data_IF_080207136949
#
_entry.id   IF_080207136949
#
_cell.length_a   1.000
_cell.length_b   1.000
_cell.length_c   1.000
_cell.angle_alpha   90.00
_cell.angle_beta   90.00
_cell.angle_gamma   90.00
#
_symmetry.space_group_name_H-M   'P 1'
#
loop_
_entity.id
_entity.type
_entity.pdbx_description
1 polymer ?
#
# COMPACT_ATOMS: atom_id res chain seq x y z
N UNK A 1 58.13 -11.19 -66.53
CA UNK A 1 59.71 -10.10 -66.36
C UNK A 1 59.45 -8.96 -66.18
N UNK A 2 59.98 -8.17 -65.33
CA UNK A 2 59.44 -6.50 -64.83
C UNK A 2 58.08 -6.32 -64.44
N UNK A 3 58.12 -6.25 -63.88
CA UNK A 3 58.55 -4.77 -63.09
C UNK A 3 57.59 -3.54 -63.27
N UNK A 4 56.30 -3.05 -62.45
CA UNK A 4 55.77 -2.19 -62.69
C UNK A 4 56.24 -1.08 -61.59
N UNK A 5 56.63 0.68 -61.58
CA UNK A 5 57.20 1.42 -60.75
C UNK A 5 56.34 2.30 -59.80
N UNK A 6 57.37 3.14 -58.92
CA UNK A 6 56.88 3.66 -57.67
C UNK A 6 56.06 4.74 -58.32
N UNK A 7 55.69 5.29 -57.85
CA UNK A 7 55.28 7.19 -57.49
C UNK A 7 53.84 7.16 -56.56
N UNK A 8 54.34 8.39 -55.35
CA UNK A 8 53.43 8.37 -54.15
C UNK A 8 52.77 10.28 -54.69
N UNK A 9 51.88 10.73 -53.77
CA UNK A 9 51.89 11.75 -53.52
C UNK A 9 50.86 12.57 -53.68
N UNK A 10 49.64 12.48 -53.51
CA UNK A 10 49.02 13.92 -52.67
C UNK A 10 48.85 15.10 -53.36
N UNK A 11 47.48 15.85 -53.65
CA UNK A 11 46.74 16.93 -53.24
C UNK A 11 45.54 17.20 -53.85
N UNK A 12 44.43 16.77 -52.95
CA UNK A 12 44.06 17.85 -52.37
C UNK A 12 42.45 18.52 -53.29
N UNK A 13 41.16 18.25 -53.53
CA UNK A 13 40.32 19.05 -53.59
C UNK A 13 39.03 18.01 -52.87
N UNK A 14 38.44 19.58 -52.24
CA UNK A 14 37.30 19.10 -51.36
C UNK A 14 36.00 19.25 -52.03
N UNK A 15 34.99 18.27 -51.54
CA UNK A 15 33.58 18.61 -51.40
C UNK A 15 33.11 17.37 -51.04
N UNK A 16 32.59 17.01 -49.91
CA UNK A 16 31.93 16.15 -49.52
C UNK A 16 30.54 16.37 -48.88
N UNK A 17 29.50 16.12 -49.76
CA UNK A 17 27.86 16.73 -49.30
C UNK A 17 27.43 16.32 -48.52
N UNK A 18 26.74 17.00 -47.17
CA UNK A 18 26.52 17.48 -46.37
C UNK A 18 25.19 15.97 -46.14
N UNK A 19 25.38 14.35 -45.53
CA UNK A 19 24.31 13.87 -44.85
C UNK A 19 24.03 13.70 -43.46
N UNK A 20 23.21 14.62 -42.50
CA UNK A 20 22.52 14.53 -41.49
C UNK A 20 21.79 13.30 -41.30
N UNK A 21 22.01 13.03 -40.03
CA UNK A 21 21.10 11.62 -39.08
C UNK A 21 21.60 11.11 -39.37
N UNK A 22 22.61 10.15 -38.26
CA UNK A 22 22.66 8.77 -37.89
C UNK A 22 24.03 8.70 -36.73
N UNK A 23 23.31 8.74 -35.49
CA UNK A 23 23.79 8.48 -34.13
C UNK A 23 24.87 8.83 -33.56
N UNK A 24 24.96 8.64 -31.80
CA UNK A 24 25.47 8.71 -30.73
C UNK A 24 25.33 9.95 -30.15
N UNK A 25 24.33 9.49 -29.64
CA UNK A 25 25.12 10.56 -27.86
C UNK A 25 25.98 9.14 -26.84
N UNK A 26 26.54 10.19 -26.45
CA UNK A 26 27.97 9.86 -25.56
C UNK A 26 26.78 9.81 -24.07
N UNK A 27 26.91 8.32 -23.56
CA UNK A 27 27.09 8.74 -21.81
C UNK A 27 28.06 8.85 -21.35
N UNK A 28 28.54 10.30 -20.54
CA UNK A 28 29.62 9.94 -19.60
C UNK A 28 29.19 10.01 -18.10
N UNK A 29 29.59 8.72 -17.43
CA UNK A 29 28.77 8.73 -16.44
C UNK A 29 29.99 9.54 -15.72
N UNK A 30 29.53 10.64 -14.66
CA UNK A 30 30.89 11.02 -14.09
C UNK A 30 30.02 10.51 -12.29
N UNK A 31 31.58 10.50 -11.70
CA UNK A 31 31.78 9.61 -10.27
C UNK A 31 30.75 10.04 -9.23
N UNK A 32 30.26 9.68 -8.71
CA UNK A 32 29.35 10.10 -7.40
C UNK A 32 30.81 10.03 -6.10
N UNK A 33 30.23 10.63 -5.36
CA UNK A 33 31.56 10.81 -4.26
C UNK A 33 30.26 10.86 -2.65
N UNK A 34 30.02 9.50 -2.95
CA UNK A 34 29.38 9.44 -0.63
C UNK A 34 30.17 9.10 0.01
N UNK A 35 30.43 10.26 0.98
CA UNK A 35 30.99 9.80 2.12
C UNK A 35 30.15 8.93 3.55
N UNK A 36 30.30 7.90 3.55
CA UNK A 36 30.20 6.87 4.63
C UNK A 36 29.36 7.16 5.67
N UNK A 37 28.45 6.24 6.19
CA UNK A 37 27.01 6.02 7.07
C UNK A 37 27.56 5.58 8.43
N UNK A 38 27.61 5.55 9.08
CA UNK A 38 26.96 4.71 10.45
C UNK A 38 25.89 4.72 10.61
N UNK A 39 24.81 3.20 10.83
CA UNK A 39 24.82 2.05 10.71
C UNK A 39 23.62 1.18 10.31
N UNK A 40 24.16 0.12 9.54
CA UNK A 40 22.90 -0.93 9.15
C UNK A 40 21.15 -0.84 9.11
N UNK A 41 21.56 -0.13 7.94
CA UNK A 41 20.11 -0.17 6.81
C UNK A 41 21.09 -0.38 5.53
N UNK A 42 20.60 -1.69 4.76
CA UNK A 42 21.19 -1.64 3.63
C UNK A 42 20.24 -0.83 2.22
N UNK A 43 20.99 -0.07 2.02
CA UNK A 43 20.60 1.34 0.90
C UNK A 43 19.37 0.67 0.31
N UNK A 44 18.25 0.79 1.08
CA UNK A 44 17.14 0.37 -0.96
C UNK A 44 17.60 1.74 -1.72
N UNK A 45 17.72 1.52 -2.91
CA UNK A 45 17.83 2.79 -3.90
C UNK A 45 17.15 2.12 -5.27
N UNK A 46 15.83 3.11 -4.74
CA UNK A 46 14.83 3.17 -5.90
C UNK A 46 15.45 3.91 -6.89
N UNK A 47 15.02 3.80 -8.27
CA UNK A 47 14.86 4.12 -9.24
C UNK A 47 14.55 5.90 -9.51
N UNK A 48 15.13 7.01 -9.95
CA UNK A 48 14.49 8.12 -10.05
C UNK A 48 14.30 8.40 -11.73
N UNK A 49 13.07 9.06 -11.25
CA UNK A 49 12.91 9.55 -12.85
C UNK A 49 13.25 11.21 -13.16
N UNK A 50 12.71 11.76 -14.47
CA UNK A 50 13.44 12.55 -14.76
C UNK A 50 12.91 14.05 -13.78
N UNK A 51 11.70 13.76 -12.82
CA UNK A 51 10.83 14.85 -11.98
C UNK A 51 11.52 14.62 -10.78
N UNK A 52 12.47 14.05 -10.30
CA UNK A 52 13.34 13.69 -9.42
C UNK A 52 12.20 13.01 -8.24
N UNK A 53 11.30 11.87 -8.73
CA UNK A 53 10.39 10.89 -8.23
C UNK A 53 10.94 10.03 -8.11
N UNK A 54 11.31 8.95 -6.97
CA UNK A 54 11.70 7.62 -6.16
C UNK A 54 10.64 6.83 -7.00
N UNK A 55 10.64 5.93 -7.63
CA UNK A 55 10.17 4.72 -7.91
C UNK A 55 10.59 3.18 -7.96
N UNK A 56 9.91 2.16 -7.63
CA UNK A 56 9.95 0.78 -7.59
C UNK A 56 8.72 0.06 -6.82
N UNK A 57 9.41 -1.13 -6.81
CA UNK A 57 9.03 -2.63 -6.19
C UNK A 57 9.11 -2.20 -4.45
N UNK A 58 8.59 -2.44 -3.38
CA UNK A 58 8.44 -2.43 -2.24
C UNK A 58 8.32 -4.38 -2.32
N UNK A 59 9.70 -4.95 -2.35
CA UNK A 59 9.62 -6.42 -1.65
C UNK A 59 9.50 -6.67 -0.11
N UNK A 60 9.43 -5.80 1.04
CA UNK A 60 9.38 -6.18 2.50
C UNK A 60 9.20 -4.97 3.28
N UNK A 61 8.24 -4.70 4.09
CA UNK A 61 7.55 -3.23 4.49
C UNK A 61 8.78 -2.73 6.05
N UNK A 62 10.31 -3.27 5.80
CA UNK A 62 10.69 -3.27 7.10
C UNK A 62 11.03 -1.40 7.93
N UNK A 63 10.47 -1.07 6.67
CA UNK A 63 10.45 0.32 7.34
C UNK A 63 9.72 1.14 6.57
N UNK A 64 8.89 1.75 7.24
CA UNK A 64 7.82 2.83 6.00
C UNK A 64 8.60 3.94 5.44
N UNK A 65 9.59 4.46 6.36
CA UNK A 65 10.26 5.65 6.17
C UNK A 65 11.44 5.53 5.09
N UNK A 66 11.50 4.31 4.41
CA UNK A 66 12.18 3.99 2.76
C UNK A 66 11.13 3.99 1.78
N UNK A 67 9.99 4.52 1.75
CA UNK A 67 9.24 4.15 0.84
C UNK A 67 9.51 4.97 -0.41
N UNK A 68 9.44 4.46 -1.52
CA UNK A 68 9.49 5.55 -2.71
C UNK A 68 8.10 6.62 -2.75
N UNK A 69 8.50 7.38 -3.91
CA UNK A 69 7.19 8.78 -4.02
C UNK A 69 6.67 7.78 -5.01
N UNK A 70 6.81 6.91 -6.09
CA UNK A 70 6.05 5.99 -6.57
C UNK A 70 6.09 4.25 -6.45
N UNK A 71 5.06 4.11 -6.15
CA UNK A 71 5.29 2.54 -5.21
C UNK A 71 4.47 1.90 -6.83
N UNK A 72 5.13 0.68 -7.41
CA UNK A 72 4.62 -0.42 -8.46
C UNK A 72 3.20 -1.15 -7.42
N UNK A 73 2.63 -1.11 -8.98
CA UNK A 73 1.00 -1.91 -8.23
C UNK A 73 0.23 -2.61 -8.99
N UNK A 74 1.19 -2.74 -10.13
CA UNK A 74 0.83 -3.34 -11.35
C UNK A 74 0.88 -3.12 -12.48
N UNK A 75 0.19 -3.26 -13.76
CA UNK A 75 0.11 -3.03 -14.90
C UNK A 75 -1.35 -3.21 -15.71
N UNK A 76 -1.77 -1.89 -16.73
CA UNK A 76 -2.65 -1.77 -16.97
C UNK A 76 -2.08 -1.52 -18.91
N UNK A 77 -2.83 -2.69 -19.54
CA UNK A 77 -2.49 -2.23 -20.73
C UNK A 77 -1.07 -2.68 -21.68
N UNK A 78 -0.04 -3.40 -20.49
CA UNK A 78 1.07 -3.79 -20.39
C UNK A 78 1.90 -2.04 -20.11
N UNK A 79 1.52 -1.11 -19.88
CA UNK A 79 2.49 -0.23 -19.21
C UNK A 79 2.35 -0.47 -17.28
N UNK A 80 3.49 -0.11 -17.18
CA UNK A 80 3.73 -0.37 -15.39
C UNK A 80 2.62 0.89 -14.73
N UNK A 81 2.14 0.18 -13.99
CA UNK A 81 1.13 1.52 -12.66
C UNK A 81 1.95 1.73 -11.90
N UNK A 82 1.91 2.74 -11.09
CA UNK A 82 2.18 3.23 -10.09
C UNK A 82 1.59 3.84 -8.98
N UNK A 83 1.60 3.66 -7.63
CA UNK A 83 0.51 4.46 -6.48
C UNK A 83 1.41 5.34 -6.36
N UNK A 84 0.86 6.61 -5.81
CA UNK A 84 1.91 7.53 -5.14
C UNK A 84 1.91 6.97 -3.53
N UNK A 85 3.13 7.40 -2.82
CA UNK A 85 3.24 6.59 -1.11
C UNK A 85 2.64 7.32 -0.53
N UNK A 86 1.58 8.81 -0.78
CA UNK A 86 0.79 9.39 0.12
C UNK A 86 -0.84 8.49 0.13
N UNK A 87 -0.66 7.90 -0.68
CA UNK A 87 -2.32 6.83 -1.55
C UNK A 87 -1.57 6.12 -1.02
N UNK A 88 -0.86 5.00 -1.13
CA UNK A 88 -0.29 4.06 -0.55
C UNK A 88 -0.01 3.80 0.95
N UNK A 89 0.07 5.00 1.60
CA UNK A 89 -0.17 5.22 2.75
C UNK A 89 -1.63 5.25 3.50
N UNK A 90 -2.61 5.53 2.66
CA UNK A 90 -3.60 5.82 3.11
C UNK A 90 -4.42 4.88 4.29
N UNK A 91 -4.62 5.06 5.33
CA UNK A 91 -4.91 4.73 6.52
C UNK A 91 -6.68 4.12 6.19
N UNK A 92 -7.13 4.59 5.48
CA UNK A 92 -8.62 4.19 4.68
C UNK A 92 -8.38 2.92 3.26
N UNK A 93 -8.91 2.69 3.24
CA UNK A 93 -9.44 1.58 1.59
C UNK A 93 -10.02 2.86 1.22
N UNK A 94 -9.52 3.22 -0.25
CA UNK A 94 -10.06 4.30 -1.08
C UNK A 94 -9.38 3.85 -2.57
N UNK A 95 -10.33 3.88 -3.34
CA UNK A 95 -9.91 4.13 -5.10
C UNK A 95 -8.70 5.14 -5.75
N UNK A 96 -7.32 4.67 -5.77
CA UNK A 96 -6.64 5.29 -6.14
C UNK A 96 -5.92 5.08 -7.59
N UNK A 97 -5.65 6.95 -7.78
CA UNK A 97 -5.48 6.74 -9.11
C UNK A 97 -4.13 5.83 -9.25
N UNK A 98 -3.90 5.12 -10.42
CA UNK A 98 -2.61 4.43 -11.31
C UNK A 98 -1.88 5.39 -12.17
N UNK A 99 -0.74 5.63 -11.62
CA UNK A 99 -0.26 6.50 -12.81
C UNK A 99 0.70 5.67 -13.35
N UNK A 100 1.83 6.30 -14.52
CA UNK A 100 2.76 6.18 -15.15
C UNK A 100 3.61 6.57 -14.31
N UNK A 101 5.09 5.95 -15.15
CA UNK A 101 6.66 6.14 -14.33
C UNK A 101 7.12 7.32 -14.29
N UNK A 102 6.48 8.28 -14.61
CA UNK A 102 6.44 10.07 -14.87
C UNK A 102 5.57 10.67 -13.62
N UNK A 103 4.70 9.86 -13.20
CA UNK A 103 4.22 9.90 -11.49
C UNK A 103 2.70 11.17 -12.40
N UNK A 104 2.74 11.15 -13.21
CA UNK A 104 1.46 12.13 -14.48
C UNK A 104 0.30 12.09 -14.90
N UNK A 105 0.58 10.91 -15.14
CA UNK A 105 -0.74 10.26 -16.52
C UNK A 105 -1.10 9.26 -15.73
N UNK A 106 -2.48 9.57 -15.05
CA UNK A 106 -3.49 8.50 -14.96
C UNK A 106 -3.40 7.69 -15.91
N UNK A 107 -3.20 6.34 -15.52
CA UNK A 107 -3.26 5.04 -16.53
C UNK A 107 -4.76 4.22 -15.90
N UNK A 108 -4.91 4.40 -14.98
CA UNK A 108 -6.16 3.64 -14.60
C UNK A 108 -5.89 3.92 -12.86
N UNK A 109 -7.02 3.05 -12.62
CA UNK A 109 -6.84 2.66 -10.80
C UNK A 109 -6.55 1.72 -10.24
N UNK A 110 -6.48 1.82 -9.01
CA UNK A 110 -6.64 0.60 -8.13
C UNK A 110 -7.04 1.07 -6.85
N UNK A 111 -7.87 -0.68 -6.43
CA UNK A 111 -7.90 -0.12 -4.40
C UNK A 111 -6.85 -0.47 -3.48
N UNK A 112 -6.72 0.84 -3.24
CA UNK A 112 -5.50 0.68 -2.09
C UNK A 112 -6.37 0.52 -0.58
N UNK A 113 -6.02 -0.74 0.02
CA UNK A 113 -6.31 -1.09 0.95
C UNK A 113 -5.23 -0.41 2.46
N UNK A 114 -5.93 0.35 3.29
CA UNK A 114 -5.37 0.75 4.66
C UNK A 114 -4.97 -0.69 5.26
N UNK A 115 -3.75 -0.03 5.71
CA UNK A 115 -3.38 -1.02 6.74
C UNK A 115 -3.73 -2.34 7.47
N UNK A 116 -4.03 -3.22 6.59
CA UNK A 116 -4.94 -4.30 6.40
C UNK A 116 -4.29 -4.96 8.30
N UNK A 117 -4.71 -5.12 9.45
CA UNK A 117 -4.81 -5.62 10.67
C UNK A 117 -4.70 -6.80 10.35
N UNK A 118 -3.78 -7.58 9.95
CA UNK A 118 -3.54 -8.30 10.15
C UNK A 118 -3.63 -9.51 11.40
N UNK A 119 -4.64 -9.48 11.85
CA UNK A 119 -5.49 -10.51 12.66
C UNK A 119 -5.37 -11.51 12.91
N UNK A 120 -4.88 -12.40 14.09
CA UNK A 120 -5.15 -14.06 13.75
C UNK A 120 -6.40 -14.43 13.62
N UNK A 121 -6.43 -15.72 12.86
CA UNK A 121 -7.58 -16.46 12.55
C UNK A 121 -7.61 -17.51 13.52
N UNK A 122 -8.75 -17.75 14.20
CA UNK A 122 -9.05 -18.64 15.13
C UNK A 122 -9.52 -20.00 14.13
N UNK A 123 -9.73 -21.86 14.90
CA UNK A 123 -10.03 -22.21 14.46
C UNK A 123 -10.94 -22.50 12.94
N UNK A 124 -12.09 -21.40 13.20
CA UNK A 124 -13.55 -21.29 12.23
C UNK A 124 -12.93 -19.95 10.89
N UNK A 125 -11.70 -19.71 11.28
CA UNK A 125 -11.58 -18.75 10.08
C UNK A 125 -11.60 -17.63 9.89
N UNK A 126 -12.54 -17.15 11.97
CA UNK A 126 -12.48 -15.90 12.14
C UNK A 126 -11.56 -15.02 12.12
N UNK A 127 -11.21 -13.53 12.13
CA UNK A 127 -10.59 -12.91 12.94
C UNK A 127 -10.66 -12.48 14.13
N UNK A 128 -9.29 -12.09 15.19
CA UNK A 128 -9.44 -11.75 16.49
C UNK A 128 -8.51 -11.11 16.71
N UNK A 129 -9.26 -9.90 17.77
CA UNK A 129 -8.11 -9.16 18.47
C UNK A 129 -8.84 -7.94 18.97
N UNK A 130 -7.92 -6.69 19.31
CA UNK A 130 -8.58 -6.29 19.79
C UNK A 130 -8.96 -5.00 18.92
N UNK A 131 -10.29 -4.30 19.12
CA UNK A 131 -10.91 -3.14 17.75
C UNK A 131 -9.60 -1.63 17.75
N UNK A 132 -8.64 -1.62 18.36
CA UNK A 132 -7.81 -0.51 19.14
C UNK A 132 -6.66 -0.76 17.99
N UNK A 133 -6.63 -1.76 17.60
CA UNK A 133 -5.69 -2.08 16.54
C UNK A 133 -6.07 -1.65 15.02
N UNK A 134 -7.28 -2.05 15.02
CA UNK A 134 -8.32 -1.51 13.79
C UNK A 134 -8.36 0.49 13.05
N UNK A 135 -8.29 0.43 11.75
CA UNK A 135 -8.02 1.71 10.96
C UNK A 135 -9.59 2.02 11.07
N UNK A 136 -10.33 1.17 11.02
CA UNK A 136 -11.99 1.75 11.06
C UNK A 136 -12.76 0.92 11.39
N UNK A 137 -13.95 1.03 11.77
CA UNK A 137 -15.09 0.01 12.18
C UNK A 137 -15.34 -1.03 11.69
N UNK A 138 -15.63 -1.04 9.85
CA UNK A 138 -15.07 -2.09 8.85
C UNK A 138 -13.75 -2.61 8.96
N UNK A 139 -13.22 -2.29 9.66
CA UNK A 139 -12.19 -3.13 9.55
C UNK A 139 -11.25 -3.91 11.38
N UNK A 140 -12.22 -3.88 11.93
CA UNK A 140 -12.60 -4.73 13.09
C UNK A 140 -12.51 -6.36 13.24
N UNK A 141 -11.82 -6.50 13.62
CA UNK A 141 -11.85 -7.85 13.92
C UNK A 141 -13.41 -8.57 13.61
N UNK A 142 -14.01 -9.90 13.52
CA UNK A 142 -14.70 -10.91 13.86
C UNK A 142 -15.31 -11.11 15.08
N UNK A 143 -13.84 -11.33 15.84
CA UNK A 143 -14.19 -11.28 17.44
C UNK A 143 -13.41 -10.57 17.99
N UNK A 144 -13.63 -9.32 18.70
CA UNK A 144 -13.30 -8.41 19.63
C UNK A 144 -12.97 -8.54 20.80
N UNK A 145 -11.76 -8.67 21.28
CA UNK A 145 -11.48 -8.73 22.97
C UNK A 145 -12.31 -7.38 23.88
N UNK A 146 -12.44 -8.27 24.69
CA UNK A 146 -13.21 -7.50 25.70
C UNK A 146 -13.09 -8.16 27.09
N UNK A 147 -13.54 -7.41 28.36
CA UNK A 147 -13.82 -7.97 29.63
C UNK A 147 -15.17 -7.98 29.71
N UNK A 148 -15.96 -8.82 30.62
CA UNK A 148 -16.98 -9.53 30.78
C UNK A 148 -17.29 -8.38 32.12
N UNK A 149 -18.68 -8.80 32.59
CA UNK A 149 -18.89 -7.75 33.41
C UNK A 149 -18.43 -8.47 35.23
N UNK A 150 -18.04 -9.73 35.11
CA UNK A 150 -17.36 -10.41 36.19
C UNK A 150 -15.75 -10.23 35.85
N UNK A 151 -15.42 -9.77 35.11
CA UNK A 151 -13.60 -9.82 35.20
C UNK A 151 -13.12 -10.22 34.15
N UNK A 152 -14.02 -11.48 33.48
CA UNK A 152 -13.43 -12.50 32.33
C UNK A 152 -12.90 -11.96 31.53
N UNK A 153 -11.82 -11.95 31.29
CA UNK A 153 -11.54 -11.41 29.33
C UNK A 153 -11.64 -12.90 28.56
N UNK A 154 -12.79 -11.68 27.43
CA UNK A 154 -13.11 -13.27 26.15
C UNK A 154 -13.33 -12.14 25.06
N UNK A 155 -14.09 -12.47 24.16
CA UNK A 155 -14.47 -11.75 22.74
C UNK A 155 -16.24 -11.56 22.66
N UNK A 156 -16.34 -10.92 22.29
CA UNK A 156 -17.55 -10.45 21.80
C UNK A 156 -17.57 -10.48 20.16
N UNK A 157 -19.06 -11.20 19.36
CA UNK A 157 -18.67 -10.99 18.08
C UNK A 157 -19.09 -9.62 17.48
N UNK A 158 -18.21 -9.54 16.68
CA UNK A 158 -18.85 -7.71 15.80
C UNK A 158 -20.32 -7.76 15.54
N UNK A 159 -20.95 -8.50 15.31
CA UNK A 159 -22.22 -8.18 15.07
C UNK A 159 -23.44 -8.28 15.99
N UNK A 160 -23.16 -8.81 17.24
CA UNK A 160 -23.37 -8.57 18.45
C UNK A 160 -23.52 -7.26 18.94
N UNK A 161 -22.08 -7.00 18.77
CA UNK A 161 -21.71 -5.53 19.24
C UNK A 161 -22.91 -4.37 18.04
N UNK A 162 -22.73 -4.83 16.81
CA UNK A 162 -23.29 -3.44 15.81
C UNK A 162 -24.91 -3.35 16.50
N UNK A 163 -25.34 -5.06 16.50
CA UNK A 163 -26.53 -4.81 16.72
C UNK A 163 -27.13 -4.61 15.65
N UNK A 164 -28.69 -4.98 15.65
CA UNK A 164 -29.24 -4.21 14.62
C UNK A 164 -29.41 -3.59 13.71
N UNK A 165 -29.45 -2.95 12.19
CA UNK A 165 -28.43 -2.27 11.68
C UNK A 165 -29.91 -1.18 10.58
N UNK A 166 -30.19 -0.41 11.12
CA UNK A 166 -31.57 0.48 10.44
C UNK A 166 -31.47 0.72 8.69
N UNK A 167 -32.10 0.08 7.96
CA UNK A 167 -32.35 0.21 6.17
C UNK A 167 -32.65 1.53 5.94
N UNK A 168 -33.67 2.15 7.09
CA UNK A 168 -34.11 3.55 6.72
C UNK A 168 -34.22 4.57 7.37
N UNK A 169 -34.35 6.08 7.44
CA UNK A 169 -34.10 7.08 8.00
C UNK A 169 -35.42 6.72 9.23
N UNK A 170 -36.61 6.07 9.20
CA UNK A 170 -37.42 5.62 9.89
C UNK A 170 -37.10 5.02 11.17
N UNK A 171 -36.67 3.84 10.24
CA UNK A 171 -36.74 2.45 11.12
C UNK A 171 -34.97 3.20 12.27
N UNK A 172 -34.28 3.91 12.04
CA UNK A 172 -32.98 4.07 12.88
C UNK A 172 -33.92 5.53 13.89
N UNK A 173 -35.09 6.13 13.71
CA UNK A 173 -35.56 6.79 14.82
C UNK A 173 -35.79 5.61 15.79
N UNK A 174 -36.84 4.94 15.21
CA UNK A 174 -37.49 3.58 15.71
C UNK A 174 -36.61 3.33 16.69
N UNK A 175 -35.41 2.53 16.18
CA UNK A 175 -34.61 1.47 16.77
C UNK A 175 -34.19 2.58 18.09
N UNK A 176 -33.25 3.91 17.92
CA UNK A 176 -33.19 4.38 18.69
C UNK A 176 -33.82 5.02 19.56
N UNK A 177 -35.68 5.30 19.33
CA UNK A 177 -36.55 5.11 20.79
C UNK A 177 -36.63 3.92 21.74
N UNK A 178 -36.15 2.76 20.97
CA UNK A 178 -36.63 1.06 21.15
C UNK A 178 -35.63 0.61 21.98
N UNK A 179 -34.32 1.78 21.87
CA UNK A 179 -32.89 1.04 22.64
C UNK A 179 -33.17 1.78 24.37
N UNK A 180 -32.76 0.61 24.86
CA UNK A 180 -33.23 0.81 27.01
C UNK A 180 -31.96 1.58 27.21
N UNK A 181 -31.96 2.54 27.91
CA UNK A 181 -31.53 3.97 28.67
C UNK A 181 -29.96 3.08 29.13
N UNK A 182 -30.56 1.67 29.75
CA UNK A 182 -29.28 1.15 30.51
C UNK A 182 -28.53 0.38 29.45
N UNK A 183 -28.79 -0.19 28.55
CA UNK A 183 -27.75 -0.53 27.56
C UNK A 183 -28.64 -1.83 27.01
N UNK A 184 -27.59 -3.06 27.30
CA UNK A 184 -27.60 -4.55 26.86
C UNK A 184 -26.49 -5.22 27.05
N UNK A 185 -27.29 -6.71 27.05
CA UNK A 185 -25.94 -7.83 27.96
C UNK A 185 -25.75 -8.15 26.73
N UNK A 186 -24.49 -8.50 25.93
CA UNK A 186 -24.08 -9.19 25.02
C UNK A 186 -23.50 -10.96 25.12
N UNK A 187 -23.50 -12.01 24.82
CA UNK A 187 -22.63 -13.16 24.94
C UNK A 187 -20.91 -12.66 25.14
N UNK A 188 -20.24 -12.96 25.98
CA UNK A 188 -18.72 -13.05 25.63
C UNK A 188 -18.49 -14.43 25.77
N UNK A 189 -17.47 -14.80 24.40
CA UNK A 189 -17.10 -16.26 23.84
C UNK A 189 -15.49 -16.32 23.76
N UNK A 190 -15.81 -17.41 24.10
CA UNK A 190 -14.05 -17.89 23.93
C UNK A 190 -13.12 -17.62 22.74
N UNK A 191 -11.95 -18.03 22.49
CA UNK A 191 -11.27 -17.79 21.33
C UNK A 191 -11.67 -18.31 20.09
N UNK A 192 -12.43 -19.29 20.45
CA UNK A 192 -13.01 -20.21 19.08
C UNK A 192 -14.51 -19.74 18.47
N UNK A 193 -14.77 -18.73 19.47
CA UNK A 193 -16.14 -17.54 18.90
C UNK A 193 -17.35 -18.77 18.66
N UNK A 194 -17.54 -19.76 19.77
CA UNK A 194 -18.61 -20.97 19.84
C UNK A 194 -19.11 -20.93 21.31
N UNK A 195 -18.03 -20.96 22.07
CA UNK A 195 -18.57 -21.08 24.29
C UNK A 195 -18.62 -20.21 24.13
N UNK A 196 -20.12 -19.66 24.63
CA UNK A 196 -20.33 -18.32 25.82
C UNK A 196 -19.47 -18.60 27.28
N UNK A 197 -18.35 -17.77 27.48
CA UNK A 197 -17.64 -17.84 28.78
C UNK A 197 -18.48 -16.95 29.87
N UNK A 198 -18.97 -15.80 29.47
CA UNK A 198 -19.86 -14.46 30.40
C UNK A 198 -20.69 -13.80 29.60
N UNK A 199 -21.04 -12.68 30.24
CA UNK A 199 -21.62 -11.93 29.39
C UNK A 199 -20.68 -10.10 29.60
N UNK A 200 -21.16 -9.42 28.42
CA UNK A 200 -20.25 -8.32 27.81
C UNK A 200 -21.61 -7.54 27.81
N UNK A 201 -21.76 -6.08 28.78
CA UNK A 201 -22.68 -5.27 28.66
C UNK A 201 -22.66 -4.03 28.18
N UNK A 202 -23.16 -4.09 27.11
CA UNK A 202 -22.80 -2.69 26.03
C UNK A 202 -24.33 -1.74 26.39
N UNK A 203 -23.52 0.05 26.62
CA UNK A 203 -24.27 1.29 26.80
C UNK A 203 -23.95 1.40 28.46
N UNK A 204 -24.85 2.00 28.71
CA UNK A 204 -25.50 2.58 30.12
C UNK A 204 -25.05 2.34 31.29
N UNK A 205 -24.18 2.83 32.24
CA UNK A 205 -23.46 2.85 33.73
C UNK A 205 -24.33 3.46 34.60
#
# INVERSE_FOLDING_TARGET
MKMYSKGALISGFVIFIISVSGGLMVSQNTSAKNTIIPSHITAINYFENEYGLTFGRIEDLKSVEILPDLIYAGSVDGIAGYVMKTDYLSETTRTAPLFDVDGKTIIGSIFVGGKKTNYPKNRNGQTYGSAVEATSPETEPQLIEAIGVDGTEGYVLKKDLDGEQPSTPEEAIALQNSRAADGRDIPLYDLDGENVIGVFHVGGK
#
